data_IF_046399256877
#
_entry.id   IF_046399256877
#
_cell.length_a   1.000
_cell.length_b   1.000
_cell.length_c   1.000
_cell.angle_alpha   90.00
_cell.angle_beta   90.00
_cell.angle_gamma   90.00
#
_symmetry.space_group_name_H-M   'P 1'
#
loop_
_entity.id
_entity.type
_entity.pdbx_description
1 polymer ?
#
# COMPACT_ATOMS: atom_id res chain seq x y z
N UNK A 1 5.73 17.14 -1.12
CA UNK A 1 6.07 15.54 -1.43
C UNK A 1 4.43 14.65 -1.93
N UNK A 2 4.36 13.95 -0.87
CA UNK A 2 3.32 13.28 -1.11
C UNK A 2 1.91 13.94 -1.72
N UNK A 3 1.69 15.09 -1.79
CA UNK A 3 0.39 15.62 -2.78
C UNK A 3 1.06 15.64 -4.64
N UNK A 4 2.31 16.33 -4.59
CA UNK A 4 2.84 15.89 -5.59
C UNK A 4 2.76 14.15 -6.30
N UNK A 5 3.23 13.36 -5.87
CA UNK A 5 3.37 11.54 -5.90
C UNK A 5 1.80 11.29 -5.98
N UNK A 6 0.75 12.13 -5.34
CA UNK A 6 -0.42 11.54 -5.52
C UNK A 6 -1.00 12.06 -6.46
N UNK A 7 -0.67 13.54 -7.20
CA UNK A 7 -1.40 13.83 -8.24
C UNK A 7 -0.51 13.58 -9.82
N UNK A 8 0.68 13.07 -9.73
CA UNK A 8 1.39 12.02 -10.98
C UNK A 8 0.75 10.61 -11.05
N UNK A 9 0.90 9.53 -9.85
CA UNK A 9 -0.03 8.20 -9.88
C UNK A 9 -1.42 8.27 -10.58
N UNK A 10 -2.06 9.55 -9.94
CA UNK A 10 -4.10 9.64 -10.75
C UNK A 10 -3.70 9.97 -11.32
N UNK A 11 -2.74 10.82 -12.32
CA UNK A 11 -2.63 11.31 -13.81
C UNK A 11 -2.10 10.75 -14.72
N UNK A 12 -1.20 9.64 -13.87
CA UNK A 12 -0.80 8.25 -14.71
C UNK A 12 -2.26 7.06 -14.95
N UNK A 13 -3.06 6.87 -13.99
CA UNK A 13 -4.28 6.33 -14.32
C UNK A 13 -4.91 6.79 -15.69
N UNK A 14 -4.78 7.72 -15.75
CA UNK A 14 -6.20 8.56 -17.17
C UNK A 14 -5.38 7.52 -17.92
N UNK A 15 -3.92 7.10 -18.49
CA UNK A 15 -3.60 6.84 -19.60
C UNK A 15 -4.09 5.06 -19.80
N UNK A 16 -4.81 4.34 -18.44
CA UNK A 16 -5.06 3.77 -18.59
C UNK A 16 -6.69 3.34 -18.69
N UNK A 17 -7.23 4.78 -18.37
CA UNK A 17 -8.61 4.74 -18.43
C UNK A 17 -8.91 5.04 -19.70
N UNK A 18 -7.81 6.17 -20.82
CA UNK A 18 -8.45 6.47 -22.33
C UNK A 18 -8.19 5.61 -22.73
N UNK A 19 -7.43 4.10 -22.43
CA UNK A 19 -7.44 2.95 -23.56
C UNK A 19 -8.34 1.99 -23.31
N UNK A 20 -9.40 2.30 -22.47
CA UNK A 20 -10.27 1.54 -21.81
C UNK A 20 -11.67 2.23 -22.36
N UNK A 21 -11.46 3.19 -22.03
CA UNK A 21 -12.71 4.67 -22.62
C UNK A 21 -12.01 5.58 -23.58
N UNK A 22 -12.39 5.10 -24.65
CA UNK A 22 -11.89 5.93 -25.87
C UNK A 22 -12.04 7.87 -25.39
N UNK A 23 -13.67 7.86 -24.88
CA UNK A 23 -13.74 9.14 -24.52
C UNK A 23 -13.30 9.56 -23.80
N UNK A 24 -12.69 9.21 -22.78
CA UNK A 24 -12.19 10.01 -21.44
C UNK A 24 -11.09 11.15 -21.85
N UNK A 25 -11.69 12.33 -20.75
CA UNK A 25 -11.30 13.26 -20.78
C UNK A 25 -10.96 13.62 -19.52
N UNK A 26 -10.04 14.87 -18.62
CA UNK A 26 -9.51 15.80 -17.53
C UNK A 26 -10.52 15.74 -16.58
N UNK A 27 -11.80 16.03 -17.01
CA UNK A 27 -13.09 16.32 -15.97
C UNK A 27 -13.51 15.12 -15.97
N UNK A 28 -13.17 13.55 -16.67
CA UNK A 28 -13.69 12.72 -16.09
C UNK A 28 -13.38 11.99 -14.72
N UNK A 29 -12.23 12.63 -14.53
CA UNK A 29 -11.74 12.02 -13.04
C UNK A 29 -12.55 12.87 -11.86
N UNK A 30 -13.30 14.08 -12.05
CA UNK A 30 -14.24 14.73 -11.23
C UNK A 30 -15.77 13.78 -11.59
N UNK A 31 -15.85 13.78 -12.59
CA UNK A 31 -17.36 13.98 -12.76
C UNK A 31 -17.63 12.13 -13.12
N UNK A 32 -16.40 11.26 -13.46
CA UNK A 32 -17.12 10.03 -13.68
C UNK A 32 -16.46 8.79 -12.98
N UNK A 33 -15.12 9.40 -12.27
CA UNK A 33 -14.31 8.19 -11.73
C UNK A 33 -14.88 7.94 -10.20
N UNK A 34 -14.64 7.25 -9.84
CA UNK A 34 -15.19 6.91 -8.19
C UNK A 34 -13.86 6.36 -7.60
N UNK A 35 -13.79 6.72 -6.53
CA UNK A 35 -12.15 6.66 -5.94
C UNK A 35 -12.59 6.05 -4.43
N UNK A 36 -11.70 4.82 -3.98
CA UNK A 36 -12.21 4.77 -2.69
C UNK A 36 -10.70 4.13 -2.14
N UNK A 37 -10.76 2.63 -0.64
CA UNK A 37 -9.75 2.42 -0.37
C UNK A 37 -10.04 1.10 -0.80
N UNK A 38 -8.76 -0.01 -0.33
CA UNK A 38 -8.69 -1.43 -0.88
C UNK A 38 -9.91 -2.06 0.33
N UNK A 39 -10.98 -2.38 -0.25
CA UNK A 39 -11.76 -2.99 1.29
C UNK A 39 -10.81 -4.27 2.47
N UNK A 40 -10.63 -3.74 3.39
CA UNK A 40 -10.46 -4.76 4.88
C UNK A 40 -9.19 -4.06 5.25
N UNK A 41 -9.06 -2.47 4.63
CA UNK A 41 -8.26 -1.66 5.66
C UNK A 41 -9.45 -0.84 6.76
N UNK A 42 -9.82 -1.37 8.23
CA UNK A 42 -10.07 -0.20 8.94
C UNK A 42 -9.80 0.53 9.01
N UNK A 43 -10.67 1.90 8.11
CA UNK A 43 -10.54 3.37 8.65
C UNK A 43 -10.82 3.48 9.57
N UNK A 44 -9.27 3.00 10.60
CA UNK A 44 -9.31 3.53 11.64
C UNK A 44 -9.72 5.24 12.24
N UNK A 45 -10.37 5.75 12.65
CA UNK A 45 -10.91 7.31 12.62
C UNK A 45 -9.59 8.65 13.07
N UNK A 46 -8.28 7.55 13.19
CA UNK A 46 -7.04 7.67 13.90
C UNK A 46 -5.87 7.80 12.74
N UNK A 47 -6.23 6.84 12.00
CA UNK A 47 -4.88 6.29 10.76
C UNK A 47 -5.40 6.88 9.51
N UNK A 48 -4.44 7.16 8.69
CA UNK A 48 -4.62 7.41 7.41
C UNK A 48 -5.59 7.89 6.56
N UNK A 49 -6.41 7.11 6.41
CA UNK A 49 -7.71 7.02 5.63
C UNK A 49 -8.52 8.27 5.40
N UNK A 50 -8.68 9.38 6.76
CA UNK A 50 -9.17 10.32 6.44
C UNK A 50 -8.23 12.03 6.57
N UNK A 51 -6.62 11.38 6.44
CA UNK A 51 -5.59 12.37 5.81
C UNK A 51 -5.86 11.90 4.38
N UNK A 52 -5.91 10.64 3.54
CA UNK A 52 -6.02 10.56 1.95
C UNK A 52 -7.81 11.43 1.40
N UNK A 53 -8.81 10.98 2.19
CA UNK A 53 -9.42 11.86 1.59
C UNK A 53 -9.39 13.23 1.46
N UNK A 54 -8.70 13.40 2.53
CA UNK A 54 -8.28 14.90 2.61
C UNK A 54 -7.93 15.43 1.54
N UNK A 55 -6.27 14.83 1.47
CA UNK A 55 -5.62 14.80 0.40
C UNK A 55 -6.38 14.68 -0.85
N UNK A 56 -6.94 13.59 -1.36
CA UNK A 56 -7.57 13.56 -2.60
C UNK A 56 -8.75 15.32 -2.58
N UNK A 57 -9.83 15.43 -2.28
CA UNK A 57 -10.12 16.47 -2.01
C UNK A 57 -9.32 17.59 -2.14
N UNK A 58 -8.32 18.16 -1.12
CA UNK A 58 -7.70 19.51 -1.06
C UNK A 58 -6.73 19.40 -1.85
N UNK A 59 -5.97 18.67 -2.57
CA UNK A 59 -4.79 18.59 -3.66
C UNK A 59 -5.65 18.80 -4.98
N UNK A 60 -6.42 17.31 -5.25
CA UNK A 60 -6.93 17.36 -6.10
C UNK A 60 -8.08 17.60 -6.71
N UNK A 61 -8.67 18.17 -5.92
CA UNK A 61 -10.29 18.44 -6.39
C UNK A 61 -11.27 17.64 -6.60
N UNK A 62 -11.21 17.21 -5.96
CA UNK A 62 -11.61 15.46 -6.03
C UNK A 62 -13.56 15.74 -5.59
N UNK A 63 -14.49 15.64 -5.83
CA UNK A 63 -15.65 16.12 -5.02
C UNK A 63 -15.87 14.90 -4.29
N UNK A 64 -16.00 15.62 -3.11
CA UNK A 64 -16.07 14.30 -1.40
C UNK A 64 -17.67 12.96 -2.03
N UNK A 65 -19.23 13.23 -3.06
CA UNK A 65 -19.33 12.31 -3.27
C UNK A 65 -19.12 11.28 -4.26
N UNK A 66 -17.42 11.34 -4.71
CA UNK A 66 -16.70 10.45 -5.39
C UNK A 66 -15.66 9.46 -4.80
N UNK A 67 -15.69 9.86 -3.52
CA UNK A 67 -14.85 8.99 -2.60
C UNK A 67 -15.66 8.62 -2.02
N UNK A 68 -15.91 7.16 -2.01
CA UNK A 68 -17.16 6.24 -1.79
C UNK A 68 -16.09 5.53 -0.63
N UNK A 69 -16.84 4.56 0.49
CA UNK A 69 -16.42 3.79 1.09
C UNK A 69 -16.82 2.63 0.68
N UNK A 70 -16.44 1.17 1.46
CA UNK A 70 -16.36 -0.02 0.85
C UNK A 70 -18.28 -0.20 0.72
N UNK A 71 -18.61 -0.22 1.75
CA UNK A 71 -20.18 -1.04 1.69
C UNK A 71 -20.76 0.35 0.72
N UNK A 72 -20.61 1.43 0.41
CA UNK A 72 -20.96 2.12 -0.78
C UNK A 72 -20.96 1.95 -1.79
N UNK A 73 -19.54 1.47 -2.39
CA UNK A 73 -18.62 0.93 -3.60
C UNK A 73 -19.64 -0.28 -3.97
N UNK A 74 -19.80 -1.36 -2.90
CA UNK A 74 -20.48 -2.69 -3.90
C UNK A 74 -22.00 -2.14 -4.36
N UNK A 75 -22.54 -1.14 -3.69
CA UNK A 75 -23.89 -0.82 -3.84
C UNK A 75 -24.03 -0.29 -5.50
N UNK A 76 -22.90 0.93 -5.65
CA UNK A 76 -22.85 1.51 -6.49
C UNK A 76 -22.07 0.26 -7.57
N UNK A 77 -21.68 -0.50 -7.57
CA UNK A 77 -21.04 -1.14 -8.85
C UNK A 77 -22.24 -2.12 -8.86
N UNK A 78 -22.78 -2.83 -8.33
CA UNK A 78 -24.09 -3.63 -8.56
C UNK A 78 -25.52 -2.50 -9.51
N UNK A 79 -25.29 -1.67 -9.08
CA UNK A 79 -26.37 -0.65 -9.83
C UNK A 79 -26.39 -0.35 -11.26
N UNK A 80 -24.84 0.11 -11.68
CA UNK A 80 -23.95 0.70 -12.69
C UNK A 80 -23.06 -0.11 -13.31
N UNK A 81 -22.65 0.45 -14.64
CA UNK A 81 -21.86 -0.39 -15.60
C UNK A 81 -20.96 0.19 -16.16
N UNK A 82 -19.49 -0.82 -16.37
CA UNK A 82 -18.94 0.63 -16.80
C UNK A 82 -18.15 1.43 -16.42
N UNK A 83 -18.13 1.43 -14.99
CA UNK A 83 -17.70 2.74 -14.12
C UNK A 83 -16.09 2.49 -14.19
N UNK A 84 -14.95 3.51 -14.02
CA UNK A 84 -14.11 3.76 -13.58
C UNK A 84 -13.56 3.60 -12.15
N UNK A 85 -12.74 3.28 -11.58
CA UNK A 85 -12.78 3.16 -10.59
C UNK A 85 -11.11 3.06 -9.48
N UNK A 86 -10.66 4.19 -9.03
CA UNK A 86 -9.33 4.17 -8.08
C UNK A 86 -9.66 3.80 -7.10
N UNK A 87 -8.55 2.59 -6.66
CA UNK A 87 -8.32 2.82 -5.01
C UNK A 87 -7.01 3.58 -5.26
N UNK A 88 -7.17 3.80 -3.98
CA UNK A 88 -5.99 4.80 -3.35
C UNK A 88 -5.50 4.43 -2.07
N UNK A 89 -3.89 4.08 -2.22
CA UNK A 89 -3.08 4.25 -1.16
C UNK A 89 -2.21 4.66 -0.50
N UNK A 90 -1.27 4.66 0.29
CA UNK A 90 0.06 5.19 0.58
C UNK A 90 1.53 4.31 0.28
N UNK A 91 1.41 2.87 1.04
CA UNK A 91 2.12 1.96 0.30
C UNK A 91 1.80 0.54 0.81
N UNK A 92 2.02 -0.28 -0.11
CA UNK A 92 1.67 -1.95 -0.10
C UNK A 92 3.36 -2.36 0.11
N UNK A 93 2.86 -3.13 1.23
CA UNK A 93 4.03 -4.53 1.78
C UNK A 93 3.68 -5.62 1.08
N UNK A 94 3.26 -6.69 1.47
CA UNK A 94 3.11 -8.08 0.64
C UNK A 94 2.44 -7.89 0.04
N UNK A 95 0.96 -6.73 -0.54
CA UNK A 95 -0.28 -7.40 -1.18
C UNK A 95 -1.10 -8.26 -0.74
N UNK A 96 -1.14 -8.68 0.16
CA UNK A 96 -1.62 -9.69 0.83
C UNK A 96 -3.43 -9.20 1.27
N UNK A 97 -3.40 -7.79 1.72
CA UNK A 97 -4.61 -7.44 1.71
C UNK A 97 -5.23 -6.94 0.99
N UNK A 98 -4.56 -6.57 -0.29
CA UNK A 98 -5.37 -6.63 -1.60
C UNK A 98 -5.93 -7.64 -2.48
N UNK A 99 -4.59 -8.63 -2.03
CA UNK A 99 -5.53 -9.67 -2.63
C UNK A 99 -6.48 -10.63 -2.27
N UNK A 100 -6.82 -10.33 -1.27
CA UNK A 100 -7.80 -11.25 -0.09
C UNK A 100 -9.14 -9.84 -0.41
N UNK A 101 -8.80 -8.84 -0.44
CA UNK A 101 -9.81 -7.88 -0.49
C UNK A 101 -10.49 -7.65 -2.44
N UNK A 102 -9.62 -8.09 -3.32
CA UNK A 102 -9.57 -8.90 -4.73
C UNK A 102 -10.47 -9.72 -4.66
N UNK A 103 -10.00 -10.72 -4.71
CA UNK A 103 -10.76 -12.05 -4.61
C UNK A 103 -11.42 -12.98 -3.86
N UNK A 104 -11.42 -12.87 -2.38
CA UNK A 104 -11.99 -13.17 -1.49
C UNK A 104 -13.01 -12.40 -0.87
N UNK A 105 -12.97 -11.09 -0.12
CA UNK A 105 -13.87 -10.24 -0.10
C UNK A 105 -15.07 -10.11 -0.53
N UNK A 106 -16.05 -10.19 -0.17
CA UNK A 106 -17.58 -10.56 -0.70
C UNK A 106 -18.26 -9.19 -0.13
N UNK A 107 -19.22 -8.87 -1.18
CA UNK A 107 -19.96 -7.44 -0.85
C UNK A 107 -21.04 -7.45 -1.41
N UNK A 108 -22.07 -6.12 -0.98
CA UNK A 108 -22.92 -5.74 -2.25
C UNK A 108 -24.17 -7.18 -1.66
N UNK A 109 -25.14 -6.32 -2.26
CA UNK A 109 -26.71 -7.34 -2.65
C UNK A 109 -26.20 -8.73 -2.97
N UNK A 110 -25.41 -9.36 -4.33
CA UNK A 110 -25.24 -9.96 -4.65
C UNK A 110 -24.00 -10.89 -4.14
N UNK A 111 -23.38 -10.25 -2.90
CA UNK A 111 -21.65 -11.02 -2.12
C UNK A 111 -21.09 -11.66 -3.48
N UNK A 112 -21.08 -10.46 -4.22
CA UNK A 112 -19.55 -10.42 -4.77
C UNK A 112 -18.67 -10.18 -4.78
N UNK A 113 -17.36 -10.54 -5.13
CA UNK A 113 -16.03 -10.08 -5.50
C UNK A 113 -15.83 -9.14 -6.21
N UNK A 114 -15.04 -8.00 -5.97
CA UNK A 114 -14.32 -7.05 -6.72
C UNK A 114 -14.52 -7.47 -7.93
N UNK A 115 -13.36 -8.45 -8.11
CA UNK A 115 -12.99 -9.44 -9.04
C UNK A 115 -14.41 -9.44 -10.33
N UNK A 116 -15.21 -10.20 -9.79
CA UNK A 116 -16.37 -10.56 -9.81
C UNK A 116 -17.34 -9.37 -10.57
N UNK A 117 -16.96 -8.32 -9.83
CA UNK A 117 -17.96 -6.78 -10.44
C UNK A 117 -17.27 -6.68 -11.38
N UNK A 118 -15.67 -6.69 -11.88
CA UNK A 118 -15.05 -5.91 -12.98
C UNK A 118 -15.78 -6.98 -13.92
N UNK A 119 -15.87 -8.38 -14.00
CA UNK A 119 -15.82 -9.36 -15.25
C UNK A 119 -17.78 -8.81 -15.25
N UNK A 120 -18.02 -8.79 -14.25
CA UNK A 120 -19.84 -8.81 -14.62
C UNK A 120 -20.46 -8.21 -15.23
N UNK A 121 -20.41 -6.31 -15.19
CA UNK A 121 -20.84 -5.39 -14.82
C UNK A 121 -19.83 -4.37 -15.94
N UNK A 122 -18.33 -5.19 -16.49
CA UNK A 122 -17.55 -4.26 -17.10
C UNK A 122 -16.65 -2.90 -16.37
N UNK A 123 -16.46 -2.96 -15.18
CA UNK A 123 -15.84 -2.27 -14.17
C UNK A 123 -14.49 -2.14 -14.49
N UNK A 124 -13.79 -1.03 -14.75
CA UNK A 124 -12.55 -0.94 -14.45
C UNK A 124 -11.56 -0.23 -13.35
N UNK A 125 -10.64 -0.95 -13.17
CA UNK A 125 -10.12 -0.81 -11.32
C UNK A 125 -9.05 -0.69 -11.72
N UNK A 126 -8.73 0.70 -11.19
CA UNK A 126 -6.64 0.64 -10.90
C UNK A 126 -6.48 0.99 -9.86
N UNK A 127 -5.57 0.32 -9.08
CA UNK A 127 -4.47 0.67 -7.84
C UNK A 127 -3.50 1.63 -7.81
N UNK A 128 -3.68 2.15 -7.03
CA UNK A 128 -2.56 3.56 -7.19
C UNK A 128 -1.92 3.85 -5.68
N UNK A 129 -1.14 3.09 -5.33
CA UNK A 129 -1.01 3.13 -4.13
C UNK A 129 0.48 4.25 -4.41
N UNK A 130 0.56 4.74 -3.75
CA UNK A 130 2.89 5.92 -3.93
C UNK A 130 3.64 5.04 -4.35
N UNK A 131 3.60 4.06 -2.69
CA UNK A 131 5.27 3.61 -2.86
C UNK A 131 4.48 1.80 -3.23
N UNK A 132 5.47 0.60 -3.58
CA UNK A 132 4.85 -0.34 -3.27
C UNK A 132 6.15 -1.38 -3.33
N UNK A 133 6.10 -1.82 -2.41
CA UNK A 133 7.21 -3.00 -2.26
C UNK A 133 7.57 -4.07 -3.63
N UNK A 134 8.18 -4.60 -4.25
CA UNK A 134 8.68 -5.13 -5.36
C UNK A 134 7.61 -6.89 -5.40
N UNK A 135 7.70 -7.23 -3.47
CA UNK A 135 6.93 -8.59 -3.53
C UNK A 135 5.45 -8.20 -3.70
N UNK A 136 4.82 -6.92 -3.22
CA UNK A 136 3.76 -6.87 -3.01
C UNK A 136 3.31 -6.51 -4.65
N UNK A 137 3.80 -6.09 -5.64
CA UNK A 137 3.90 -5.10 -6.64
C UNK A 137 3.58 -6.89 -7.77
N UNK A 138 4.66 -7.81 -7.71
CA UNK A 138 4.28 -8.64 -8.12
C UNK A 138 3.10 -10.14 -7.77
N UNK A 139 2.75 -9.72 -6.22
CA UNK A 139 2.15 -10.72 -6.06
C UNK A 139 0.13 -10.09 -6.60
N UNK A 140 -0.01 -8.66 -6.59
CA UNK A 140 -0.64 -8.31 -6.97
C UNK A 140 -0.92 -8.39 -8.81
N UNK A 141 0.02 -8.00 -9.31
CA UNK A 141 0.16 -8.46 -10.25
C UNK A 141 -0.32 -9.80 -11.13
N UNK A 142 0.28 -10.58 -10.74
CA UNK A 142 -0.05 -12.02 -10.69
C UNK A 142 -1.40 -12.65 -10.27
N UNK A 143 -1.84 -12.26 -8.75
CA UNK A 143 -3.14 -13.09 -8.22
C UNK A 143 -4.17 -11.76 -8.26
N UNK A 144 -4.36 -10.71 -8.84
CA UNK A 144 -5.28 -9.94 -8.93
C UNK A 144 -5.58 -9.46 -10.08
N UNK A 145 -6.18 -10.57 -11.48
CA UNK A 145 -6.30 -10.13 -12.93
C UNK A 145 -7.37 -9.18 -12.94
N UNK A 146 -7.58 -8.59 -13.72
CA UNK A 146 -8.36 -7.60 -13.92
C UNK A 146 -8.31 -5.92 -13.37
N UNK A 147 -7.08 -5.93 -12.50
CA UNK A 147 -6.40 -4.74 -11.70
C UNK A 147 -5.74 -4.22 -11.93
N UNK A 148 -5.35 -3.14 -12.36
CA UNK A 148 -4.16 -2.44 -12.71
C UNK A 148 -3.42 -1.63 -11.75
N UNK A 149 -2.40 -1.95 -11.79
CA UNK A 149 -1.19 -1.23 -10.41
C UNK A 149 -0.66 -0.21 -11.10
N UNK A 150 -0.60 0.94 -10.91
CA UNK A 150 0.18 2.65 -11.02
C UNK A 150 0.13 2.90 -9.98
N UNK A 151 2.05 2.99 -9.65
CA UNK A 151 2.10 3.77 -8.63
C UNK A 151 3.81 4.40 -8.68
N UNK A 152 4.53 5.39 -8.58
CA UNK A 152 5.47 6.18 -8.20
C UNK A 152 6.74 5.52 -8.17
N UNK A 153 6.71 4.17 -7.08
CA UNK A 153 8.08 3.63 -6.84
C UNK A 153 7.59 2.57 -6.64
N UNK A 154 8.51 1.33 -7.15
CA UNK A 154 8.73 0.13 -6.71
C UNK A 154 9.66 -0.18 -6.30
N UNK A 155 9.99 -0.68 -5.09
CA UNK A 155 10.96 -0.64 -3.78
C UNK A 155 11.50 -2.08 -3.94
N UNK A 156 12.43 -2.40 -4.84
CA UNK A 156 13.13 -3.84 -5.23
C UNK A 156 14.20 -3.57 -3.54
N UNK A 157 15.07 -5.00 -3.50
CA UNK A 157 15.62 -5.48 -3.34
C UNK A 157 16.56 -4.69 -2.22
N UNK A 158 17.15 -3.35 -3.20
CA UNK A 158 17.92 -2.37 -2.74
C UNK A 158 17.82 -1.84 -1.85
N UNK A 159 16.56 -1.61 -1.23
CA UNK A 159 15.52 -1.49 -0.11
C UNK A 159 15.50 -2.34 0.85
N UNK A 160 15.82 -3.90 1.05
CA UNK A 160 15.85 -4.56 2.17
C UNK A 160 17.38 -4.86 2.52
N UNK A 161 17.11 -4.28 3.87
CA UNK A 161 18.73 -4.41 5.31
C UNK A 161 18.99 -5.45 4.93
N UNK A 162 18.88 -6.73 4.61
CA UNK A 162 19.20 -8.33 4.82
C UNK A 162 19.50 -8.74 3.37
N UNK A 163 19.70 -8.13 2.16
CA UNK A 163 19.96 -7.92 1.42
C UNK A 163 21.50 -7.46 0.90
N UNK A 164 22.67 -7.99 0.56
CA UNK A 164 23.66 -7.15 -0.10
C UNK A 164 23.64 -6.42 -0.82
N UNK A 165 22.70 -6.41 -1.71
CA UNK A 165 22.56 -5.41 -2.70
C UNK A 165 21.46 -3.87 -2.15
N UNK A 166 21.60 -3.81 -0.80
CA UNK A 166 20.54 -2.86 -0.09
C UNK A 166 21.72 -1.59 -0.40
N UNK A 167 21.10 -0.46 -0.43
CA UNK A 167 21.38 1.18 -0.57
C UNK A 167 22.59 0.95 0.78
N UNK A 168 22.19 0.61 2.17
CA UNK A 168 22.97 0.75 3.15
C UNK A 168 24.83 0.00 3.07
N UNK A 169 24.76 -0.83 2.64
CA UNK A 169 25.89 -1.24 2.40
C UNK A 169 26.73 -1.38 0.97
N UNK A 170 26.04 -1.22 -0.22
CA UNK A 170 26.43 -0.47 -1.29
C UNK A 170 27.59 -1.69 -2.05
N UNK A 171 27.29 -2.73 -1.75
CA UNK A 171 27.67 -4.10 -2.05
C UNK A 171 28.78 -4.26 -1.89
N UNK A 172 29.12 -4.01 -0.08
CA UNK A 172 30.14 -4.29 0.33
C UNK A 172 29.75 -5.61 1.20
N UNK A 173 30.31 -6.68 1.30
CA UNK A 173 30.05 -8.05 2.11
C UNK A 173 30.42 -7.95 3.21
N UNK A 174 31.23 -7.21 3.38
CA UNK A 174 32.22 -7.37 5.26
C UNK A 174 31.27 -6.42 5.67
N UNK A 175 31.29 -5.08 5.29
CA UNK A 175 29.94 -4.32 6.06
C UNK A 175 28.23 -4.54 6.28
N UNK A 176 28.33 -5.40 5.22
CA UNK A 176 26.67 -6.44 5.08
C UNK A 176 26.83 -7.58 6.66
N UNK A 177 27.86 -8.35 6.01
CA UNK A 177 27.78 -9.36 7.32
C UNK A 177 27.92 -8.74 8.76
N UNK A 178 28.82 -7.44 8.97
CA UNK A 178 29.03 -7.25 10.17
C UNK A 178 27.71 -6.30 10.88
N UNK A 179 27.01 -5.52 9.90
CA UNK A 179 25.67 -4.95 9.78
C UNK A 179 24.50 -5.71 10.30
N UNK A 180 24.66 -6.85 9.42
CA UNK A 180 23.00 -8.06 9.99
C UNK A 180 23.65 -8.60 11.29
N UNK A 181 24.74 -8.80 11.28
CA UNK A 181 24.83 -10.00 12.77
C UNK A 181 24.85 -8.79 13.50
N UNK A 182 24.85 -7.32 13.68
CA UNK A 182 24.60 -6.66 14.74
C UNK A 182 23.58 -6.80 15.05
N UNK A 183 22.40 -6.14 14.12
CA UNK A 183 20.76 -6.15 13.86
C UNK A 183 20.44 -7.27 14.76
N UNK A 184 20.82 -8.92 14.23
CA UNK A 184 20.81 -10.16 14.50
C UNK A 184 20.47 -10.26 15.65
N UNK A 185 22.02 -9.72 16.31
CA UNK A 185 22.22 -9.88 18.10
C UNK A 185 21.68 -8.97 18.64
N UNK A 186 21.73 -7.82 18.42
CA UNK A 186 20.94 -6.56 19.39
C UNK A 186 19.76 -7.07 19.57
N UNK A 187 19.05 -7.47 18.54
CA UNK A 187 17.48 -7.81 18.40
C UNK A 187 17.47 -8.74 19.16
N UNK A 188 18.06 -10.03 19.41
CA UNK A 188 17.98 -11.23 20.31
C UNK A 188 18.24 -10.65 22.11
N UNK A 189 18.97 -9.67 21.96
CA UNK A 189 19.53 -9.03 23.11
C UNK A 189 18.42 -8.56 23.85
N UNK A 190 17.46 -7.50 22.56
CA UNK A 190 16.32 -6.71 23.10
C UNK A 190 14.73 -8.04 23.00
N UNK A 191 15.25 -8.95 22.80
CA UNK A 191 14.10 -9.73 22.96
C UNK A 191 12.92 -9.74 22.20
N UNK A 192 13.25 -9.12 20.83
CA UNK A 192 12.42 -8.69 19.59
C UNK A 192 12.25 -10.65 18.61
N UNK A 193 11.39 -10.40 18.23
CA UNK A 193 10.98 -12.20 18.48
C UNK A 193 11.31 -12.23 17.03
N UNK A 194 11.82 -13.42 16.63
CA UNK A 194 11.81 -14.26 14.94
C UNK A 194 11.18 -15.40 14.87
N UNK A 195 10.36 -15.00 14.19
CA UNK A 195 8.82 -15.55 13.92
C UNK A 195 8.77 -15.92 12.74
N UNK A 196 9.71 -15.70 11.63
CA UNK A 196 10.12 -15.92 10.20
C UNK A 196 8.81 -15.47 9.77
N UNK A 197 8.42 -14.08 9.90
CA UNK A 197 7.70 -13.29 9.39
C UNK A 197 6.09 -13.96 9.99
N UNK A 198 5.73 -14.87 11.04
CA UNK A 198 4.29 -14.96 11.25
C UNK A 198 3.98 -13.86 12.26
N UNK A 199 4.51 -13.47 12.83
CA UNK A 199 4.24 -12.19 13.67
C UNK A 199 4.65 -10.75 12.86
N UNK A 200 3.71 -9.73 13.28
CA UNK A 200 3.95 -8.35 12.79
C UNK A 200 5.16 -7.42 13.29
N UNK A 201 5.35 -8.11 14.36
CA UNK A 201 6.47 -7.95 15.07
C UNK A 201 7.21 -9.11 14.99
N UNK A 202 8.61 -8.59 13.70
CA UNK A 202 9.46 -9.82 13.53
C UNK A 202 10.52 -8.96 13.24
N UNK A 203 12.15 -9.98 13.77
CA UNK A 203 13.33 -9.00 13.28
C UNK A 203 13.72 -8.49 12.28
N UNK A 204 12.83 -9.08 10.90
CA UNK A 204 13.19 -8.45 9.86
C UNK A 204 12.16 -7.79 9.05
N UNK A 205 11.19 -6.88 10.36
CA UNK A 205 9.52 -6.38 9.77
C UNK A 205 8.46 -7.66 9.30
N UNK A 206 7.52 -6.85 9.28
CA UNK A 206 6.30 -7.90 8.93
C UNK A 206 6.34 -8.21 7.59
N UNK A 207 6.63 -9.81 7.44
CA UNK A 207 6.63 -10.81 6.32
C UNK A 207 8.19 -11.00 6.05
N UNK A 208 9.17 -10.42 7.11
CA UNK A 208 10.27 -10.27 6.56
C UNK A 208 10.98 -9.69 5.81
N UNK A 209 10.07 -8.37 5.16
CA UNK A 209 10.28 -7.47 4.11
C UNK A 209 11.67 -6.60 4.22
N UNK A 210 12.52 -6.68 5.17
CA UNK A 210 14.02 -5.92 5.85
C UNK A 210 13.46 -4.40 5.51
N UNK A 211 12.39 -3.92 5.59
CA UNK A 211 12.78 -2.30 5.00
C UNK A 211 13.62 -1.64 5.05
N UNK A 212 14.37 -0.39 4.73
CA UNK A 212 15.14 0.34 4.96
C UNK A 212 14.22 1.74 4.43
N UNK A 213 13.26 2.10 4.51
CA UNK A 213 12.98 3.37 4.79
C UNK A 213 11.94 4.22 6.02
N UNK A 214 11.93 5.18 5.96
CA UNK A 214 10.99 6.31 6.89
C UNK A 214 10.78 7.41 6.07
N UNK A 215 9.25 7.65 6.21
CA UNK A 215 8.39 8.71 5.82
C UNK A 215 7.96 9.77 6.97
N UNK A 216 8.31 10.67 6.03
CA UNK A 216 8.36 11.96 6.72
C UNK A 216 6.84 12.38 8.05
N UNK A 217 6.25 12.19 7.39
CA UNK A 217 4.74 13.06 7.80
C UNK A 217 3.80 11.76 8.66
N UNK A 218 4.02 10.22 7.73
CA UNK A 218 3.03 9.07 7.96
C UNK A 218 3.58 8.03 8.62
N UNK A 219 4.84 8.11 9.70
CA UNK A 219 5.66 7.43 10.32
C UNK A 219 6.18 6.56 9.35
N UNK A 220 6.90 4.93 10.41
CA UNK A 220 7.38 4.03 9.43
C UNK A 220 6.19 2.54 9.41
N UNK A 221 6.58 1.82 7.98
CA UNK A 221 6.02 1.10 7.49
C UNK A 221 6.33 -0.14 8.57
N UNK A 222 5.51 -1.08 8.97
CA UNK A 222 5.48 -2.51 9.86
C UNK A 222 6.64 -3.45 9.20
N UNK A 223 6.49 -3.06 8.15
CA UNK A 223 7.60 -4.02 7.17
C UNK A 223 9.60 -3.45 7.74
N UNK A 224 9.40 -2.65 8.25
CA UNK A 224 10.96 -1.69 8.99
C UNK A 224 11.37 -3.04 10.44
N UNK A 225 12.39 -3.06 10.15
CA UNK A 225 13.38 -3.97 11.27
C UNK A 225 12.66 -2.84 12.81
N UNK A 226 12.29 -4.22 13.88
CA UNK A 226 11.87 -3.50 14.81
C UNK A 226 12.83 -2.99 15.40
N UNK A 227 14.04 -2.91 14.83
CA UNK A 227 15.20 -2.33 15.92
C UNK A 227 15.19 -1.39 16.32
N UNK A 228 14.71 -0.35 14.80
CA UNK A 228 14.71 1.14 14.52
C UNK A 228 13.71 1.87 15.96
N UNK A 229 12.97 1.03 16.08
CA UNK A 229 11.21 1.60 17.16
C UNK A 229 11.32 1.12 18.21
N UNK A 230 12.12 -0.43 18.47
CA UNK A 230 11.91 -1.06 19.70
C UNK A 230 12.42 0.31 20.73
N UNK A 231 11.66 0.08 21.87
CA UNK A 231 12.46 0.61 23.00
C UNK A 231 12.38 0.23 24.53
N UNK A 232 13.23 -0.25 25.10
CA UNK A 232 13.41 -1.16 26.10
C UNK A 232 14.79 -0.27 27.18
N UNK A 233 14.69 -0.67 28.25
CA UNK A 233 15.60 0.23 29.47
C UNK A 233 17.23 0.38 28.78
N UNK A 234 17.42 -0.28 28.11
CA UNK A 234 19.07 -0.79 27.18
C UNK A 234 18.97 -0.62 25.94
N UNK A 235 17.67 -0.19 25.26
CA UNK A 235 17.99 0.39 23.85
C UNK A 235 16.95 1.37 24.03
N UNK A 236 17.93 2.47 22.90
CA UNK A 236 17.29 3.48 22.75
C UNK A 236 16.84 3.37 21.48
N UNK A 237 15.72 4.27 20.54
CA UNK A 237 15.38 3.66 19.35
C UNK A 237 15.75 5.05 18.51
N UNK A 238 15.97 4.62 17.03
CA UNK A 238 16.41 6.00 15.98
C UNK A 238 15.06 6.01 16.01
N UNK A 239 13.63 5.81 15.80
CA UNK A 239 12.88 6.22 15.63
C UNK A 239 12.03 6.02 16.02
N UNK A 240 10.89 7.08 17.01
CA UNK A 240 9.55 7.43 17.68
C UNK A 240 8.76 6.79 16.83
N UNK A 241 8.12 5.51 16.99
CA UNK A 241 7.11 5.01 16.82
C UNK A 241 5.57 5.52 17.10
N UNK A 242 4.87 6.49 16.83
CA UNK A 242 3.79 7.29 17.77
C UNK A 242 2.39 5.93 17.88
N UNK A 243 2.80 4.84 17.70
CA UNK A 243 1.90 3.90 18.08
C UNK A 243 2.54 2.36 18.51
N UNK A 244 2.24 2.27 19.27
CA UNK A 244 2.14 0.76 19.89
C UNK A 244 0.28 0.06 19.86
N UNK A 245 0.55 -0.86 18.72
CA UNK A 245 -1.20 -1.46 19.21
C UNK A 245 -0.64 -2.38 20.49
#
# INVERSE_FOLDING_TARGET
MINEMLRKVIGHVGYIFKSHFPDWKYEDFKDRCLYSFIPGETINPTDSGHTYVRKLRNSLDIPENRIVDNKLLYQILEKYTNLPIIFVDDFVGSGAQCDKAWNENRGGTHSYTLKDMSLIYGHKFVYAPLVVNHIGYERIKRKCLGLEVVTNHILDEQYNLFKPKCICWKGNSDLYRKGVDLIIRKSKEQGIPFSGGHNVLDVKGFGEQGLALAFDDDGVPDAIPPIFYWCSDTWTPLIKKAYQR
#
